data_IF_222268685866
#
_entry.id   IF_222268685866
#
_cell.length_a   1.000
_cell.length_b   1.000
_cell.length_c   1.000
_cell.angle_alpha   90.00
_cell.angle_beta   90.00
_cell.angle_gamma   90.00
#
_symmetry.space_group_name_H-M   'P 1'
#
loop_
_entity.id
_entity.type
_entity.pdbx_description
1 polymer ?
#
# COMPACT_ATOMS: atom_id res chain seq x y z
N UNK A 1 -29.23 -39.67 26.50
CA UNK A 1 -28.80 -39.15 24.63
C UNK A 1 -29.88 -37.91 24.41
N UNK A 2 -29.54 -36.86 24.07
CA UNK A 2 -30.98 -36.06 23.94
C UNK A 2 -30.84 -36.42 21.76
N UNK A 3 -31.85 -36.09 21.66
CA UNK A 3 -32.41 -36.37 20.44
C UNK A 3 -31.85 -35.37 19.57
N UNK A 4 -31.00 -35.46 18.65
CA UNK A 4 -30.64 -34.31 17.77
C UNK A 4 -31.69 -33.97 17.13
N UNK A 5 -32.12 -32.32 17.29
CA UNK A 5 -33.21 -31.82 16.76
C UNK A 5 -32.65 -31.56 15.09
N UNK A 6 -33.51 -31.87 14.28
CA UNK A 6 -33.88 -31.57 12.82
C UNK A 6 -34.77 -30.50 12.59
N UNK A 7 -34.12 -29.83 11.90
CA UNK A 7 -34.70 -28.44 10.88
C UNK A 7 -35.39 -28.67 9.71
N UNK A 8 -36.30 -28.41 8.94
CA UNK A 8 -36.14 -28.11 7.60
C UNK A 8 -35.62 -26.89 7.01
N UNK A 9 -34.71 -27.51 6.32
CA UNK A 9 -34.29 -26.40 5.12
C UNK A 9 -34.34 -26.71 3.74
N UNK A 10 -34.39 -25.55 2.95
CA UNK A 10 -34.93 -25.35 1.46
C UNK A 10 -33.93 -25.32 0.33
N UNK A 11 -33.50 -26.05 -0.11
CA UNK A 11 -32.97 -26.42 -0.87
C UNK A 11 -33.41 -26.32 -2.36
N UNK A 12 -33.49 -25.08 -3.21
CA UNK A 12 -33.71 -25.48 -4.73
C UNK A 12 -35.28 -25.46 -4.41
N UNK A 13 -35.91 -25.18 -3.46
CA UNK A 13 -37.64 -25.09 -3.44
C UNK A 13 -37.89 -26.80 -3.01
N UNK A 14 -36.87 -27.73 -2.31
CA UNK A 14 -36.94 -28.65 -1.82
C UNK A 14 -36.89 -28.87 -0.63
N UNK A 15 -37.79 -29.31 0.54
CA UNK A 15 -37.25 -29.34 1.49
C UNK A 15 -36.51 -30.55 2.26
N UNK A 16 -35.59 -30.56 2.88
CA UNK A 16 -34.43 -31.16 3.84
C UNK A 16 -34.59 -31.06 4.87
N UNK A 17 -33.80 -32.33 5.44
CA UNK A 17 -33.84 -32.33 7.17
C UNK A 17 -32.52 -32.05 7.13
N UNK A 18 -31.82 -30.91 8.11
CA UNK A 18 -30.42 -30.92 8.65
C UNK A 18 -30.14 -30.48 10.14
N UNK A 19 -29.50 -31.03 10.80
CA UNK A 19 -29.23 -31.08 12.10
C UNK A 19 -29.17 -29.54 12.12
N UNK A 20 -29.29 -28.96 13.20
CA UNK A 20 -29.44 -27.62 13.89
C UNK A 20 -27.71 -27.10 14.13
N UNK A 21 -26.89 -27.78 14.94
CA UNK A 21 -25.94 -27.42 15.11
C UNK A 21 -24.50 -28.57 14.73
N UNK A 22 -24.66 -30.19 14.77
CA UNK A 22 -23.75 -30.47 14.80
C UNK A 22 -24.16 -31.81 13.71
N UNK A 23 -22.98 -31.75 12.78
CA UNK A 23 -22.97 -33.26 12.29
C UNK A 23 -21.79 -34.58 12.61
N UNK A 24 -22.25 -35.65 12.60
CA UNK A 24 -21.17 -36.83 12.53
C UNK A 24 -19.67 -35.92 11.50
N UNK A 25 -18.28 -36.61 12.24
CA UNK A 25 -17.16 -36.10 11.41
C UNK A 25 -17.21 -36.53 10.17
N UNK A 26 -17.64 -37.84 9.71
CA UNK A 26 -17.68 -38.99 8.44
C UNK A 26 -18.63 -38.31 7.22
N UNK A 27 -19.89 -37.43 7.83
CA UNK A 27 -20.68 -36.56 7.12
C UNK A 27 -19.61 -34.88 6.30
N UNK A 28 -19.66 -34.62 7.51
CA UNK A 28 -18.53 -33.12 7.03
C UNK A 28 -17.36 -33.68 6.43
N UNK A 29 -16.87 -34.51 6.40
CA UNK A 29 -15.76 -35.02 5.41
C UNK A 29 -15.91 -35.45 4.07
N UNK A 30 -17.49 -36.46 4.00
CA UNK A 30 -17.99 -36.57 2.43
C UNK A 30 -18.50 -35.34 2.01
N UNK A 31 -19.22 -34.48 2.75
CA UNK A 31 -19.49 -33.08 2.18
C UNK A 31 -18.34 -32.29 1.52
N UNK A 32 -17.48 -32.37 2.56
CA UNK A 32 -15.64 -31.72 1.85
C UNK A 32 -15.44 -32.46 0.53
N UNK A 33 -15.19 -33.65 0.31
CA UNK A 33 -15.09 -34.69 -0.61
C UNK A 33 -15.29 -34.25 -1.80
N UNK A 34 -17.01 -34.08 -1.91
CA UNK A 34 -17.88 -33.87 -3.00
C UNK A 34 -17.51 -32.45 -3.77
N UNK A 35 -17.60 -31.50 -2.12
CA UNK A 35 -17.12 -30.24 -2.42
C UNK A 35 -15.88 -29.62 -2.82
N UNK A 36 -14.65 -30.68 -2.77
CA UNK A 36 -13.47 -30.33 -3.44
C UNK A 36 -13.55 -30.57 -5.05
N UNK A 37 -14.71 -31.24 -5.50
CA UNK A 37 -14.66 -31.27 -7.04
C UNK A 37 -15.13 -29.77 -7.74
N UNK A 38 -15.74 -29.38 -6.89
CA UNK A 38 -16.02 -27.91 -7.28
C UNK A 38 -15.16 -27.00 -7.17
N UNK A 39 -13.99 -26.94 -6.72
CA UNK A 39 -12.62 -26.27 -6.22
C UNK A 39 -11.79 -26.73 -7.06
N UNK A 40 -11.61 -27.72 -7.14
CA UNK A 40 -10.83 -28.69 -8.32
C UNK A 40 -10.97 -27.67 -9.44
N UNK A 41 -11.95 -28.04 -10.04
CA UNK A 41 -13.08 -27.37 -11.65
C UNK A 41 -12.55 -25.65 -11.57
N UNK A 42 -12.70 -24.94 -10.60
CA UNK A 42 -12.40 -23.74 -10.33
C UNK A 42 -10.58 -23.06 -10.41
N UNK A 43 -10.15 -23.97 -9.55
CA UNK A 43 -8.66 -23.70 -9.74
C UNK A 43 -7.81 -24.25 -11.05
N UNK A 44 -8.70 -25.03 -11.83
CA UNK A 44 -7.66 -25.38 -12.92
C UNK A 44 -7.34 -24.57 -14.00
N UNK A 45 -6.67 -23.53 -13.44
CA UNK A 45 -5.69 -22.50 -13.81
C UNK A 45 -5.00 -22.61 -15.50
N UNK A 46 -4.95 -21.88 -16.17
CA UNK A 46 -4.60 -21.89 -17.68
C UNK A 46 -3.27 -21.93 -18.04
N UNK A 47 -2.53 -22.54 -16.79
CA UNK A 47 -1.04 -23.05 -17.09
C UNK A 47 -0.79 -23.93 -16.62
N UNK A 48 -0.20 -25.04 -17.86
CA UNK A 48 0.54 -25.99 -18.16
C UNK A 48 -0.16 -27.66 -17.86
N UNK A 49 -1.37 -27.95 -17.78
CA UNK A 49 -1.68 -29.22 -17.64
C UNK A 49 -3.77 -28.84 -18.64
N UNK A 50 -4.10 -30.20 -18.70
CA UNK A 50 -4.88 -29.66 -19.89
C UNK A 50 -5.80 -28.72 -19.35
N UNK A 51 -5.65 -27.79 -19.97
CA UNK A 51 -6.33 -26.71 -19.61
C UNK A 51 -8.08 -26.46 -20.00
N UNK A 52 -8.70 -27.86 -20.67
CA UNK A 52 -10.00 -27.88 -20.55
C UNK A 52 -10.59 -28.44 -19.79
N UNK A 53 -11.99 -27.85 -19.40
CA UNK A 53 -12.67 -29.03 -18.33
C UNK A 53 -13.25 -30.28 -19.37
N UNK A 54 -12.73 -31.37 -19.11
CA UNK A 54 -13.24 -32.69 -19.97
C UNK A 54 -14.37 -33.10 -19.64
N UNK A 55 -14.98 -34.00 -20.35
CA UNK A 55 -16.44 -34.43 -20.46
C UNK A 55 -16.40 -35.59 -18.84
N UNK A 56 -14.99 -36.16 -18.48
CA UNK A 56 -14.94 -36.96 -17.39
C UNK A 56 -14.99 -35.98 -15.86
N UNK A 57 -14.38 -34.53 -16.06
CA UNK A 57 -14.38 -33.62 -15.48
C UNK A 57 -15.98 -33.14 -14.85
N UNK A 58 -16.77 -32.79 -16.19
CA UNK A 58 -18.12 -32.41 -16.34
C UNK A 58 -19.31 -33.60 -15.08
N UNK A 59 -18.41 -34.79 -15.83
CA UNK A 59 -19.00 -35.83 -15.26
C UNK A 59 -18.91 -36.36 -13.82
N UNK A 60 -17.61 -35.82 -13.06
CA UNK A 60 -17.37 -35.41 -11.63
C UNK A 60 -18.14 -34.67 -10.94
N UNK A 61 -18.39 -33.29 -11.54
CA UNK A 61 -19.21 -32.32 -11.24
C UNK A 61 -20.45 -33.01 -10.98
N UNK A 62 -21.20 -33.69 -11.82
CA UNK A 62 -22.50 -34.13 -11.89
C UNK A 62 -22.52 -35.65 -10.98
N UNK A 63 -21.53 -36.24 -10.50
CA UNK A 63 -21.51 -36.93 -9.53
C UNK A 63 -21.81 -36.72 -8.21
N UNK A 64 -20.77 -35.87 -7.74
CA UNK A 64 -20.36 -34.66 -6.74
C UNK A 64 -21.80 -34.29 -6.09
N UNK A 65 -22.53 -33.62 -6.88
CA UNK A 65 -23.85 -32.56 -7.06
C UNK A 65 -24.70 -33.89 -6.83
N UNK A 66 -25.06 -35.10 -7.24
CA UNK A 66 -25.87 -35.92 -6.43
C UNK A 66 -25.35 -36.22 -5.04
N UNK A 67 -24.14 -36.67 -4.97
CA UNK A 67 -24.07 -36.74 -3.51
C UNK A 67 -23.98 -35.95 -2.60
N UNK A 68 -23.97 -35.12 -2.85
CA UNK A 68 -24.80 -33.79 -1.74
C UNK A 68 -25.76 -33.56 -1.96
N UNK A 69 -26.90 -34.01 -2.68
CA UNK A 69 -28.03 -33.77 -2.62
C UNK A 69 -28.45 -35.15 -2.24
N UNK A 70 -28.12 -36.41 -2.36
CA UNK A 70 -28.18 -37.41 -1.31
C UNK A 70 -27.58 -37.31 -0.18
N UNK A 71 -26.50 -37.23 0.34
CA UNK A 71 -26.37 -36.44 1.62
C UNK A 71 -27.32 -35.33 2.81
N UNK A 72 -27.72 -34.34 1.59
CA UNK A 72 -28.52 -34.00 2.11
C UNK A 72 -29.99 -34.27 2.68
N UNK A 73 -30.50 -35.61 1.60
CA UNK A 73 -31.74 -36.15 1.31
C UNK A 73 -31.88 -37.27 2.47
N UNK A 74 -30.89 -38.05 2.37
CA UNK A 74 -31.11 -39.48 3.06
C UNK A 74 -29.85 -39.00 4.46
N UNK A 75 -28.64 -38.13 4.81
CA UNK A 75 -27.72 -38.29 5.69
C UNK A 75 -26.75 -39.66 4.77
N UNK A 76 -26.09 -39.79 6.56
CA UNK A 76 -25.28 -40.77 6.17
C UNK A 76 -25.13 -41.58 7.94
N UNK A 77 -25.58 -43.03 7.31
CA UNK A 77 -25.41 -43.78 9.07
C UNK A 77 -23.54 -44.11 9.52
N UNK A 78 -23.58 -43.30 10.74
CA UNK A 78 -22.42 -43.31 11.48
C UNK A 78 -22.37 -44.50 12.53
N UNK A 79 -21.19 -44.72 12.61
CA UNK A 79 -21.07 -45.48 13.89
C UNK A 79 -20.18 -44.64 14.48
N UNK A 80 -20.64 -43.71 15.49
CA UNK A 80 -19.63 -43.14 16.27
C UNK A 80 -19.26 -43.86 17.50
N UNK A 81 -19.89 -44.56 18.14
CA UNK A 81 -19.97 -46.09 19.17
C UNK A 81 -19.72 -47.19 18.76
N UNK A 82 -18.49 -47.84 18.53
CA UNK A 82 -18.39 -49.47 18.20
C UNK A 82 -19.76 -50.21 19.13
N UNK A 83 -19.67 -50.13 20.33
CA UNK A 83 -21.42 -50.77 20.90
C UNK A 83 -22.45 -50.63 20.63
N UNK A 84 -23.01 -49.74 19.74
CA UNK A 84 -24.53 -48.72 19.58
C UNK A 84 -24.07 -49.17 18.04
N UNK A 85 -25.92 -49.54 17.58
CA UNK A 85 -25.92 -49.07 16.21
C UNK A 85 -25.78 -48.30 15.55
N UNK A 86 -25.54 -47.96 14.18
CA UNK A 86 -25.08 -46.79 13.66
C UNK A 86 -26.27 -45.59 13.58
N UNK A 87 -26.08 -44.46 13.84
CA UNK A 87 -26.82 -43.43 13.44
C UNK A 87 -27.16 -43.00 12.33
N UNK A 88 -27.98 -42.05 12.00
CA UNK A 88 -28.29 -41.47 10.66
C UNK A 88 -28.07 -40.23 11.25
N UNK A 89 -26.84 -39.35 10.25
CA UNK A 89 -26.44 -38.15 10.66
C UNK A 89 -26.99 -37.48 9.08
N UNK A 90 -27.21 -36.01 9.81
CA UNK A 90 -27.62 -34.96 8.31
C UNK A 90 -26.41 -33.95 8.42
N UNK A 91 -26.71 -33.24 6.85
CA UNK A 91 -25.83 -32.03 7.10
C UNK A 91 -26.10 -31.08 8.03
N UNK A 92 -25.59 -30.13 8.53
CA UNK A 92 -25.57 -28.87 9.24
C UNK A 92 -26.63 -27.91 8.03
N UNK A 93 -27.78 -27.03 8.78
CA UNK A 93 -27.74 -25.64 8.41
C UNK A 93 -26.75 -25.26 7.35
N UNK A 94 -25.64 -24.84 7.79
CA UNK A 94 -24.54 -24.51 7.33
C UNK A 94 -24.65 -25.23 5.92
N UNK A 95 -24.22 -26.17 6.19
CA UNK A 95 -23.49 -26.93 4.91
C UNK A 95 -24.91 -27.28 3.71
N UNK A 96 -25.84 -27.29 4.90
CA UNK A 96 -27.08 -27.38 3.49
C UNK A 96 -27.17 -26.28 2.92
N UNK A 97 -27.22 -24.86 3.30
CA UNK A 97 -27.34 -23.30 3.03
C UNK A 97 -25.92 -23.01 1.74
N UNK A 98 -24.73 -23.70 2.10
CA UNK A 98 -23.98 -23.65 0.80
C UNK A 98 -23.70 -24.62 0.12
N UNK A 99 -24.53 -25.86 -0.13
CA UNK A 99 -25.02 -26.53 -0.99
C UNK A 99 -26.58 -25.67 -1.60
N UNK A 100 -27.11 -24.90 -1.44
CA UNK A 100 -28.02 -24.54 -2.17
C UNK A 100 -27.45 -23.27 -2.69
N UNK A 101 -26.37 -22.70 -2.23
CA UNK A 101 -25.90 -21.55 -2.88
C UNK A 101 -25.45 -22.11 -3.86
N UNK A 102 -24.01 -23.16 -4.14
CA UNK A 102 -23.51 -23.92 -4.98
C UNK A 102 -24.70 -24.51 -6.46
N UNK A 103 -25.92 -25.04 -6.22
CA UNK A 103 -27.12 -25.09 -6.75
C UNK A 103 -27.81 -24.24 -7.72
N UNK A 104 -28.02 -23.21 -6.92
CA UNK A 104 -28.09 -21.44 -7.40
C UNK A 104 -26.94 -20.86 -8.80
N UNK A 105 -25.99 -21.25 -7.98
CA UNK A 105 -25.02 -21.23 -8.87
C UNK A 105 -24.61 -21.65 -10.12
N UNK A 106 -24.54 -23.10 -10.31
CA UNK A 106 -25.15 -24.16 -11.31
C UNK A 106 -26.48 -23.96 -12.13
N UNK A 107 -27.34 -23.09 -11.57
CA UNK A 107 -28.05 -22.75 -12.39
C UNK A 107 -28.30 -21.70 -13.17
N UNK A 108 -27.50 -20.48 -12.63
CA UNK A 108 -27.01 -18.97 -13.05
C UNK A 108 -26.13 -19.37 -14.70
N UNK A 109 -25.25 -20.89 -14.22
CA UNK A 109 -24.72 -21.14 -15.84
C UNK A 109 -25.45 -21.95 -16.43
N UNK A 110 -26.96 -21.71 -16.14
CA UNK A 110 -27.88 -22.38 -17.49
C UNK A 110 -27.78 -23.95 -17.33
N UNK A 111 -27.38 -24.73 -16.13
CA UNK A 111 -27.61 -25.56 -15.55
C UNK A 111 -28.88 -26.09 -14.87
N UNK A 112 -30.24 -26.27 -15.73
CA UNK A 112 -31.24 -25.98 -15.48
C UNK A 112 -31.66 -27.31 -14.35
N UNK A 113 -31.21 -28.06 -14.19
CA UNK A 113 -31.17 -29.46 -13.55
C UNK A 113 -29.88 -29.43 -13.10
N UNK A 114 -29.06 -29.93 -11.82
CA UNK A 114 -27.91 -29.82 -10.97
C UNK A 114 -27.84 -31.33 -11.04
N UNK A 115 -29.07 -31.49 -10.72
CA UNK A 115 -28.97 -33.58 -10.51
C UNK A 115 -28.57 -34.36 -11.97
N UNK A 116 -28.62 -33.63 -12.73
CA UNK A 116 -28.69 -34.20 -14.46
C UNK A 116 -27.06 -34.37 -14.98
N UNK A 117 -26.95 -34.69 -16.05
CA UNK A 117 -25.54 -34.30 -16.54
C UNK A 117 -24.87 -33.10 -16.46
N UNK A 118 -24.28 -32.55 -16.73
CA UNK A 118 -23.46 -31.40 -16.47
C UNK A 118 -22.80 -31.72 -18.39
N UNK A 119 -23.06 -30.90 -18.99
CA UNK A 119 -22.06 -30.70 -19.95
C UNK A 119 -20.80 -30.17 -20.24
N UNK A 120 -19.52 -30.28 -20.67
CA UNK A 120 -18.39 -29.73 -20.88
C UNK A 120 -18.74 -28.48 -21.26
N UNK A 121 -19.94 -28.20 -21.63
CA UNK A 121 -19.98 -26.22 -21.86
C UNK A 121 -20.78 -25.68 -20.98
N UNK A 122 -21.43 -26.28 -20.32
CA UNK A 122 -21.67 -25.71 -19.17
C UNK A 122 -21.02 -25.79 -17.65
N UNK A 123 -20.15 -26.75 -17.87
CA UNK A 123 -19.08 -26.51 -16.60
C UNK A 123 -17.92 -25.73 -16.97
N UNK A 124 -17.76 -25.38 -18.36
CA UNK A 124 -17.13 -24.00 -18.69
C UNK A 124 -17.58 -22.86 -18.35
N UNK A 125 -19.07 -22.62 -18.65
CA UNK A 125 -19.49 -21.74 -18.39
C UNK A 125 -19.90 -21.21 -16.90
N UNK A 126 -20.05 -22.27 -16.27
CA UNK A 126 -19.86 -21.85 -14.58
C UNK A 126 -18.94 -21.91 -14.22
N UNK A 127 -17.91 -22.39 -14.45
CA UNK A 127 -16.31 -21.94 -14.03
C UNK A 127 -15.65 -20.30 -14.33
N UNK A 128 -15.84 -20.21 -15.72
CA UNK A 128 -15.85 -18.97 -16.01
C UNK A 128 -16.86 -17.51 -15.21
N UNK A 129 -17.94 -18.09 -15.33
CA UNK A 129 -19.00 -17.12 -14.22
C UNK A 129 -18.48 -16.94 -12.93
N UNK A 130 -18.09 -18.24 -12.10
CA UNK A 130 -17.01 -18.31 -11.06
C UNK A 130 -15.73 -17.64 -10.70
N UNK A 131 -15.39 -17.52 -11.83
CA UNK A 131 -13.85 -16.95 -11.82
C UNK A 131 -14.45 -15.19 -11.65
N UNK A 132 -15.48 -14.92 -12.32
CA UNK A 132 -15.53 -13.48 -12.50
C UNK A 132 -16.09 -12.72 -11.51
N UNK A 133 -17.05 -13.76 -10.67
CA UNK A 133 -17.53 -13.71 -9.40
C UNK A 133 -16.57 -13.78 -7.80
N UNK A 134 -16.44 -12.81 -7.00
CA UNK A 134 -15.75 -12.60 -6.20
C UNK A 134 -16.45 -13.79 -4.93
N UNK A 135 -17.90 -13.63 -4.92
CA UNK A 135 -18.75 -14.58 -4.08
C UNK A 135 -18.83 -15.88 -4.09
N UNK A 136 -18.42 -16.81 -5.51
CA UNK A 136 -18.29 -17.90 -5.99
C UNK A 136 -17.19 -18.48 -5.54
N UNK A 137 -15.95 -17.79 -5.15
CA UNK A 137 -15.21 -18.24 -4.81
C UNK A 137 -15.16 -18.48 -3.30
N UNK A 138 -15.65 -17.28 -2.18
CA UNK A 138 -15.73 -17.19 -1.39
C UNK A 138 -17.16 -18.17 -0.32
N UNK A 139 -17.82 -18.67 -1.43
CA UNK A 139 -18.69 -19.55 -0.77
C UNK A 139 -18.04 -20.82 -1.12
N UNK A 140 -17.34 -21.53 -2.06
CA UNK A 140 -16.28 -22.54 -1.99
C UNK A 140 -15.54 -22.69 -0.92
N UNK A 141 -14.55 -21.49 -0.51
CA UNK A 141 -13.91 -21.75 0.35
C UNK A 141 -14.54 -21.85 1.87
N UNK A 142 -15.27 -21.23 2.10
CA UNK A 142 -16.23 -20.63 3.27
C UNK A 142 -17.25 -22.69 3.25
N UNK A 143 -17.59 -22.90 2.14
CA UNK A 143 -17.65 -24.26 2.31
C UNK A 143 -16.65 -25.64 2.89
N UNK A 144 -15.44 -25.33 2.72
CA UNK A 144 -14.21 -26.23 2.84
C UNK A 144 -14.01 -26.04 4.12
N UNK A 145 -13.90 -24.55 4.42
CA UNK A 145 -13.60 -24.18 5.70
C UNK A 145 -14.86 -24.78 7.37
N UNK A 146 -15.92 -24.64 6.31
CA UNK A 146 -17.14 -25.41 7.41
C UNK A 146 -17.24 -26.85 7.46
N UNK A 147 -16.67 -27.34 6.91
CA UNK A 147 -17.07 -28.53 6.87
C UNK A 147 -15.43 -29.28 7.84
N UNK A 148 -15.05 -28.45 7.96
CA UNK A 148 -13.94 -28.76 9.14
C UNK A 148 -14.13 -28.31 10.51
N UNK A 149 -15.23 -27.37 10.41
CA UNK A 149 -15.45 -26.66 11.90
C UNK A 149 -16.37 -27.28 12.36
N UNK A 150 -17.21 -27.91 12.09
CA UNK A 150 -18.87 -28.49 12.37
C UNK A 150 -18.86 -29.25 13.62
N UNK A 151 -17.39 -29.47 14.47
CA UNK A 151 -17.23 -29.85 15.26
C UNK A 151 -17.36 -28.46 16.83
N UNK A 152 -16.80 -27.57 16.21
CA UNK A 152 -17.34 -26.07 17.20
C UNK A 152 -18.84 -25.65 17.74
N UNK A 153 -19.02 -25.24 18.80
CA UNK A 153 -20.37 -24.22 19.39
C UNK A 153 -20.34 -23.62 18.78
N UNK A 154 -21.34 -23.05 18.84
CA UNK A 154 -22.42 -21.70 18.17
C UNK A 154 -21.54 -20.26 18.53
N UNK A 155 -20.74 -20.74 19.81
CA UNK A 155 -19.57 -19.83 20.22
C UNK A 155 -18.58 -19.70 20.07
N UNK A 156 -18.05 -20.80 19.48
CA UNK A 156 -16.53 -21.09 19.16
C UNK A 156 -16.46 -20.19 17.53
N UNK A 157 -18.00 -20.49 17.09
CA UNK A 157 -18.17 -20.41 15.38
C UNK A 157 -17.96 -18.96 15.26
N UNK A 158 -18.74 -18.19 16.07
CA UNK A 158 -18.99 -16.59 16.02
C UNK A 158 -17.75 -15.88 16.77
N UNK A 159 -17.03 -16.71 17.87
CA UNK A 159 -15.76 -16.14 18.74
C UNK A 159 -14.57 -16.24 17.20
N UNK A 160 -14.71 -17.39 16.89
CA UNK A 160 -13.30 -17.64 15.73
C UNK A 160 -13.65 -16.85 14.57
N UNK A 161 -14.68 -16.52 13.78
CA UNK A 161 -14.94 -15.67 12.74
C UNK A 161 -14.71 -14.23 12.77
N UNK A 162 -15.87 -14.04 14.34
CA UNK A 162 -15.45 -12.43 14.52
C UNK A 162 -14.15 -11.95 14.83
N UNK A 163 -13.73 -12.40 15.61
CA UNK A 163 -12.27 -12.25 16.09
C UNK A 163 -11.54 -12.55 14.75
N UNK A 164 -11.44 -13.61 13.79
CA UNK A 164 -10.63 -13.62 12.92
C UNK A 164 -10.96 -12.73 11.86
N UNK A 165 -11.99 -11.97 11.14
CA UNK A 165 -12.27 -11.28 10.23
C UNK A 165 -11.47 -9.83 10.86
N UNK A 166 -12.43 -9.54 12.09
CA UNK A 166 -11.22 -8.37 12.90
C UNK A 166 -9.61 -7.73 12.77
N UNK A 167 -9.18 -9.24 12.71
CA UNK A 167 -7.86 -9.23 12.82
C UNK A 167 -6.90 -9.02 11.59
N UNK A 168 -7.72 -9.69 10.64
CA UNK A 168 -7.32 -9.78 9.23
C UNK A 168 -7.73 -8.27 8.82
N UNK A 169 -8.92 -7.66 8.81
CA UNK A 169 -9.06 -6.46 8.67
C UNK A 169 -8.10 -5.40 9.25
N UNK A 170 -7.81 -5.26 10.61
CA UNK A 170 -6.52 -4.71 10.99
C UNK A 170 -5.64 -5.02 10.88
N UNK A 171 -5.11 -5.94 10.28
CA UNK A 171 -3.53 -6.63 10.05
C UNK A 171 -3.93 -5.85 8.81
N UNK A 172 -4.45 -5.35 7.33
CA UNK A 172 -4.30 -5.59 6.50
C UNK A 172 -4.12 -3.46 6.48
N UNK A 173 -4.84 -2.95 7.64
CA UNK A 173 -5.09 -1.25 7.85
C UNK A 173 -3.35 -1.24 8.35
N UNK A 174 -2.90 -1.74 9.54
CA UNK A 174 -1.60 -1.87 9.96
C UNK A 174 -0.78 -1.75 9.11
N UNK A 175 -0.62 -2.79 8.31
CA UNK A 175 0.44 -3.15 7.41
C UNK A 175 0.27 -2.06 6.10
N UNK A 176 -0.69 -1.22 5.32
CA UNK A 176 -1.06 -0.06 4.72
C UNK A 176 -0.63 1.06 5.24
N UNK A 177 -0.96 1.07 6.44
CA UNK A 177 -0.02 2.38 7.16
C UNK A 177 1.40 2.12 7.51
N UNK A 178 2.05 1.08 8.09
CA UNK A 178 3.60 0.61 7.73
C UNK A 178 4.20 1.11 6.66
N UNK A 179 4.02 0.67 5.24
CA UNK A 179 4.33 0.68 3.79
C UNK A 179 3.95 2.19 3.99
N UNK A 180 2.81 3.28 4.14
CA UNK A 180 2.69 4.43 4.07
C UNK A 180 3.58 5.13 4.58
N UNK A 181 3.95 5.26 6.36
CA UNK A 181 5.16 5.52 6.83
C UNK A 181 6.28 5.13 6.42
N UNK A 182 6.50 4.14 5.94
CA UNK A 182 8.18 3.80 5.58
C UNK A 182 8.45 4.76 4.16
N UNK A 183 6.86 4.52 3.29
CA UNK A 183 7.70 5.83 2.18
C UNK A 183 7.52 7.16 2.55
N UNK A 184 7.01 7.89 3.25
CA UNK A 184 7.07 8.85 3.78
C UNK A 184 8.26 9.16 4.71
N UNK A 185 8.63 8.39 5.41
CA UNK A 185 10.55 8.34 5.75
C UNK A 185 11.24 8.04 5.05
N UNK A 186 11.21 7.34 3.92
CA UNK A 186 12.11 7.79 2.56
C UNK A 186 12.14 8.89 2.05
N UNK A 187 10.90 9.52 1.49
CA UNK A 187 10.83 10.80 0.86
C UNK A 187 11.36 11.40 1.81
N UNK A 188 11.33 11.89 2.85
CA UNK A 188 11.85 12.87 4.10
C UNK A 188 13.55 12.65 4.11
N UNK A 189 13.96 11.47 3.50
CA UNK A 189 14.92 11.31 4.04
C UNK A 189 15.63 11.95 2.69
N UNK A 190 15.27 11.40 1.23
CA UNK A 190 15.60 11.91 0.23
C UNK A 190 15.77 13.47 -0.06
N UNK A 191 14.63 13.88 0.44
CA UNK A 191 14.60 15.45 0.54
C UNK A 191 15.75 16.46 1.55
N UNK A 192 15.90 15.42 2.53
CA UNK A 192 17.30 15.71 3.38
C UNK A 192 18.55 16.09 3.19
N UNK A 193 18.74 14.56 2.24
CA UNK A 193 19.88 14.62 1.27
C UNK A 193 19.70 15.52 0.18
N UNK A 194 19.13 16.12 -0.52
CA UNK A 194 18.61 16.76 -1.63
C UNK A 194 19.29 18.39 -0.97
N UNK A 195 18.49 18.80 0.45
CA UNK A 195 19.04 19.67 0.96
C UNK A 195 20.51 20.41 1.34
N UNK A 196 20.91 18.93 2.08
CA UNK A 196 22.25 18.79 1.91
C UNK A 196 23.21 18.88 0.69
N UNK A 197 23.03 17.97 0.19
CA UNK A 197 23.70 18.50 -1.21
C UNK A 197 23.44 19.78 -1.71
N UNK A 198 22.17 20.80 -1.57
CA UNK A 198 21.81 22.24 -2.67
C UNK A 198 22.69 23.14 -1.23
N UNK A 199 22.95 22.67 0.30
CA UNK A 199 23.33 23.45 0.74
C UNK A 199 25.68 24.17 0.55
N UNK A 200 25.61 22.82 -0.28
CA UNK A 200 26.83 22.91 -0.44
C UNK A 200 27.66 23.80 -1.21
N UNK A 201 27.00 25.39 -0.96
CA UNK A 201 27.23 26.46 -1.59
C UNK A 201 27.61 27.30 -0.20
N UNK A 202 29.21 28.41 -0.82
CA UNK A 202 29.87 29.07 0.23
C UNK A 202 29.76 30.65 -0.52
N UNK A 203 29.47 31.50 0.56
CA UNK A 203 29.65 32.78 -0.20
C UNK A 203 30.58 33.10 -0.78
N UNK A 204 31.07 33.58 -1.82
CA UNK A 204 32.41 34.13 -2.39
C UNK A 204 33.35 35.00 -1.57
N UNK A 205 34.79 34.80 -1.40
CA UNK A 205 35.32 35.15 -0.58
C UNK A 205 35.23 36.98 -1.22
N UNK A 206 34.80 37.74 0.08
CA UNK A 206 35.27 39.29 -0.10
C UNK A 206 37.31 39.49 -0.26
N UNK A 207 36.99 39.86 -1.33
CA UNK A 207 38.68 40.88 -0.95
C UNK A 207 38.41 41.71 0.36
N UNK A 208 39.45 40.87 0.84
CA UNK A 208 39.87 42.41 2.10
C UNK A 208 39.55 43.90 2.28
N UNK A 209 39.19 44.41 2.67
CA UNK A 209 38.49 45.66 2.87
C UNK A 209 39.50 46.64 2.64
N UNK A 210 41.35 46.23 3.06
CA UNK A 210 42.19 46.83 2.64
C UNK A 210 42.46 46.91 1.21
N UNK A 211 42.10 46.01 0.41
CA UNK A 211 41.96 45.75 -1.56
C UNK A 211 41.23 47.21 -2.02
N UNK A 212 40.44 47.78 -1.75
CA UNK A 212 39.82 49.01 -2.08
C UNK A 212 40.18 50.35 -1.78
N UNK A 213 41.46 50.10 -0.23
CA UNK A 213 42.04 51.31 -0.45
C UNK A 213 43.21 51.62 -0.78
N UNK A 214 43.33 52.03 -1.96
CA UNK A 214 44.60 52.67 -2.12
C UNK A 214 45.59 53.41 -1.18
N UNK A 215 45.66 53.12 -0.61
CA UNK A 215 46.73 53.89 0.91
C UNK A 215 47.79 53.83 0.11
N UNK A 216 48.11 54.76 -1.10
CA UNK A 216 49.71 55.83 -0.37
C UNK A 216 49.10 56.15 0.61
N UNK A 217 50.26 56.15 1.70
CA UNK A 217 50.21 56.38 2.74
C UNK A 217 50.40 57.98 2.71
N UNK A 218 48.91 58.77 3.52
CA UNK A 218 49.01 60.35 2.92
C UNK A 218 50.21 60.57 4.07
N UNK A 219 51.13 61.75 2.74
CA UNK A 219 52.21 62.64 3.73
C UNK A 219 51.80 63.07 4.76
N UNK A 220 52.34 63.99 5.53
CA UNK A 220 52.11 64.61 6.65
C UNK A 220 51.51 65.87 6.64
N UNK A 221 51.20 66.41 5.07
CA UNK A 221 50.22 66.87 5.03
C UNK A 221 49.23 66.58 4.16
N UNK A 222 48.55 65.51 3.98
CA UNK A 222 47.00 64.95 2.98
C UNK A 222 46.07 65.60 4.32
N UNK A 223 45.32 66.45 3.06
CA UNK A 223 43.85 66.81 3.51
C UNK A 223 42.99 65.54 4.02
N UNK A 224 42.16 65.64 5.24
CA UNK A 224 41.77 65.09 5.89
C UNK A 224 40.07 63.89 5.02
N UNK A 225 40.08 64.95 4.38
CA UNK A 225 39.01 65.65 3.89
C UNK A 225 38.67 64.22 2.56
N UNK A 226 40.18 64.18 1.85
CA UNK A 226 40.06 63.17 0.65
C UNK A 226 40.32 61.49 0.83
N UNK A 227 40.79 61.08 2.73
CA UNK A 227 40.41 59.68 3.58
C UNK A 227 39.21 59.58 3.82
N UNK A 228 38.10 60.94 3.93
CA UNK A 228 36.85 60.29 4.22
C UNK A 228 36.30 59.93 3.10
N UNK A 229 36.55 60.88 1.81
CA UNK A 229 35.96 60.28 0.29
C UNK A 229 36.36 58.88 -0.30
N UNK A 230 38.11 58.54 0.32
CA UNK A 230 37.97 56.93 -0.16
C UNK A 230 37.40 56.10 0.50
N UNK A 231 37.42 56.63 2.04
CA UNK A 231 36.95 55.63 3.14
C UNK A 231 35.49 55.23 2.76
N UNK A 232 34.41 56.54 1.79
CA UNK A 232 33.12 56.11 1.57
C UNK A 232 33.47 55.28 0.38
N UNK A 233 34.22 55.64 -0.98
CA UNK A 233 34.25 54.79 -1.87
C UNK A 233 34.57 53.95 -1.90
N UNK A 234 35.43 53.20 -0.83
CA UNK A 234 35.52 52.01 -0.45
C UNK A 234 34.72 51.16 0.38
N UNK A 235 33.62 51.85 1.22
CA UNK A 235 32.94 51.18 1.87
C UNK A 235 31.75 50.95 0.66
N UNK A 236 31.42 51.65 0.17
CA UNK A 236 30.50 51.76 -0.82
C UNK A 236 30.96 50.28 -2.12
N UNK A 237 32.12 50.33 -2.26
CA UNK A 237 32.59 49.38 -3.23
C UNK A 237 32.78 47.79 -2.48
N UNK A 238 32.83 47.69 -1.31
CA UNK A 238 32.98 46.62 -0.56
C UNK A 238 31.65 46.30 0.06
N UNK A 239 31.08 47.36 0.78
CA UNK A 239 29.37 46.80 1.25
C UNK A 239 28.87 46.50 0.37
N UNK A 240 28.59 47.86 -0.71
CA UNK A 240 27.96 47.07 -1.86
C UNK A 240 27.57 46.16 -3.04
N UNK A 241 29.01 44.99 -2.17
CA UNK A 241 29.61 44.15 -3.70
C UNK A 241 27.90 42.89 -2.81
N UNK A 242 26.85 42.22 -3.91
CA UNK A 242 26.41 41.66 -3.47
C UNK A 242 27.08 40.20 -2.96
N UNK A 243 26.66 39.90 -2.10
CA UNK A 243 26.66 38.65 -1.90
C UNK A 243 26.88 37.14 -3.04
N UNK A 244 27.68 36.93 -4.11
CA UNK A 244 27.74 36.02 -4.91
C UNK A 244 28.13 34.33 -4.06
N UNK A 245 26.93 33.77 -4.42
CA UNK A 245 26.99 32.08 -4.00
C UNK A 245 28.05 31.84 -4.71
N UNK A 246 28.73 31.17 -4.41
CA UNK A 246 29.73 29.93 -5.09
C UNK A 246 29.68 28.33 -4.70
N UNK A 247 30.00 27.23 -5.66
CA UNK A 247 29.69 25.91 -5.32
C UNK A 247 30.93 25.68 -4.11
N UNK A 248 31.36 25.08 -3.37
CA UNK A 248 32.32 24.53 -2.30
C UNK A 248 32.93 24.36 -3.87
N UNK A 249 34.53 24.54 -3.09
CA UNK A 249 35.72 23.98 -3.94
C UNK A 249 36.16 22.64 -3.75
N UNK A 250 35.44 21.87 -3.48
CA UNK A 250 35.54 20.53 -4.09
C UNK A 250 34.58 19.92 -5.08
N UNK A 251 33.16 20.63 -5.52
CA UNK A 251 32.22 20.48 -6.84
C UNK A 251 33.02 21.47 -7.10
N UNK A 252 33.22 22.54 -7.20
CA UNK A 252 33.81 23.47 -8.78
C UNK A 252 34.67 24.22 -8.20
N UNK A 253 35.89 24.11 -9.07
CA UNK A 253 36.63 25.28 -8.66
C UNK A 253 36.87 26.11 -10.02
N UNK A 254 38.08 27.22 -9.69
CA UNK A 254 38.33 28.17 -11.30
C UNK A 254 39.55 28.24 -11.70
N UNK A 255 39.85 27.95 -13.42
CA UNK A 255 40.70 27.13 -13.68
C UNK A 255 41.69 28.44 -14.13
N UNK A 256 42.72 28.24 -14.38
CA UNK A 256 43.56 29.53 -14.50
C UNK A 256 43.37 30.66 -15.79
N UNK A 257 42.34 30.17 -16.38
CA UNK A 257 41.29 31.38 -17.62
C UNK A 257 40.14 32.13 -16.90
N UNK A 258 40.21 31.71 -15.51
CA UNK A 258 38.60 32.03 -14.97
C UNK A 258 37.43 31.30 -14.85
N UNK A 259 37.58 30.38 -15.38
CA UNK A 259 36.68 29.72 -15.85
C UNK A 259 35.84 28.42 -15.12
N UNK A 260 34.66 28.71 -14.67
CA UNK A 260 34.43 27.90 -13.54
C UNK A 260 34.56 26.08 -14.03
N UNK A 261 35.21 25.36 -13.26
CA UNK A 261 35.25 23.80 -13.75
C UNK A 261 34.77 22.68 -12.75
N UNK A 262 34.36 21.56 -12.71
CA UNK A 262 34.21 20.57 -12.03
C UNK A 262 35.41 20.33 -11.14
N UNK A 263 35.08 20.16 -9.86
CA UNK A 263 36.02 20.14 -8.60
C UNK A 263 36.53 18.58 -8.77
N UNK A 264 37.24 17.81 -7.52
CA UNK A 264 37.25 16.40 -7.49
C UNK A 264 36.45 15.93 -6.97
N UNK A 265 35.45 16.41 -6.09
CA UNK A 265 34.06 15.94 -5.25
C UNK A 265 32.99 15.81 -6.31
N UNK A 266 32.68 16.44 -7.93
CA UNK A 266 31.89 16.77 -8.30
C UNK A 266 31.27 15.72 -8.77
N UNK A 267 32.01 14.40 -9.33
CA UNK A 267 31.09 13.19 -10.08
C UNK A 267 30.97 12.53 -8.91
N UNK A 268 31.41 12.25 -7.77
CA UNK A 268 30.00 11.42 -6.54
C UNK A 268 28.80 12.48 -6.36
N UNK A 269 29.01 13.87 -6.34
CA UNK A 269 28.15 14.84 -6.28
C UNK A 269 26.60 14.35 -7.42
N UNK A 270 27.53 14.52 -8.25
CA UNK A 270 26.51 14.30 -9.60
C UNK A 270 26.00 12.61 -9.87
N UNK A 271 26.77 11.98 -9.34
CA UNK A 271 26.10 10.49 -9.34
C UNK A 271 24.73 10.71 -8.10
N UNK A 272 25.43 10.92 -6.99
CA UNK A 272 24.40 11.17 -6.13
C UNK A 272 23.18 11.95 -6.33
N UNK A 273 23.16 12.99 -6.95
CA UNK A 273 22.26 13.97 -7.52
C UNK A 273 20.85 13.08 -8.67
N UNK A 274 22.00 12.43 -9.11
CA UNK A 274 20.85 11.45 -9.95
C UNK A 274 20.14 10.34 -9.60
N UNK A 275 21.39 9.87 -8.55
CA UNK A 275 20.52 8.86 -7.86
C UNK A 275 18.86 9.02 -6.77
N UNK A 276 19.36 10.28 -6.11
CA UNK A 276 18.27 11.00 -5.10
C UNK A 276 16.83 11.11 -6.19
N UNK A 277 17.00 11.72 -7.49
CA UNK A 277 16.48 11.85 -8.96
C UNK A 277 15.22 10.79 -9.24
N UNK A 278 16.19 9.97 -9.20
CA UNK A 278 15.66 8.36 -9.66
C UNK A 278 14.72 8.01 -8.38
N UNK A 279 15.45 7.99 -7.09
CA UNK A 279 14.54 7.31 -5.76
C UNK A 279 13.52 8.34 -5.69
N UNK A 280 13.69 9.54 -5.94
CA UNK A 280 12.37 10.73 -5.53
C UNK A 280 11.04 10.03 -6.66
N UNK A 281 11.47 9.67 -8.27
CA UNK A 281 10.09 8.78 -8.92
C UNK A 281 9.72 7.71 -8.46
N UNK A 282 10.31 7.02 -7.90
CA UNK A 282 10.48 5.77 -7.30
C UNK A 282 8.91 5.93 -5.98
N UNK A 283 9.35 6.91 -5.43
CA UNK A 283 8.52 7.53 -4.25
C UNK A 283 7.42 7.99 -4.41
N UNK A 284 7.62 8.28 -5.11
CA UNK A 284 5.85 8.96 -6.29
C UNK A 284 5.48 8.27 -6.55
N UNK A 285 6.24 7.16 -7.00
CA UNK A 285 5.14 6.33 -7.77
C UNK A 285 4.13 5.25 -6.68
N UNK A 286 4.93 4.84 -5.75
CA UNK A 286 4.50 4.15 -4.63
C UNK A 286 3.35 5.05 -3.82
N UNK A 287 3.77 6.25 -3.80
CA UNK A 287 2.41 7.25 -3.30
C UNK A 287 1.17 7.40 -3.87
N UNK A 288 1.62 7.04 -5.24
CA UNK A 288 0.16 7.59 -5.92
C UNK A 288 -1.15 6.42 -5.53
N UNK A 289 -0.89 5.32 -4.86
CA UNK A 289 -2.12 4.38 -4.63
C UNK A 289 -2.42 4.28 -2.57
N UNK A 290 -1.66 5.58 -2.09
CA UNK A 290 -1.43 5.89 -0.87
C UNK A 290 -2.38 7.06 -1.16
N UNK A 291 -1.96 8.01 -1.48
CA UNK A 291 -2.36 9.23 -1.84
C UNK A 291 -4.26 9.34 -2.43
N UNK A 292 -5.08 9.34 -1.43
CA UNK A 292 -6.84 9.73 -1.86
C UNK A 292 -6.83 10.80 -2.70
N UNK A 293 -6.16 11.16 -3.37
CA UNK A 293 -6.93 13.11 -3.47
C UNK A 293 -7.57 12.89 -5.04
N UNK A 294 -8.73 13.43 -5.34
CA UNK A 294 -9.97 13.23 -6.29
C UNK A 294 -9.97 15.15 -7.01
N UNK A 295 -8.85 15.46 -6.95
CA UNK A 295 -8.45 16.69 -7.30
C UNK A 295 -7.05 18.08 -7.33
N UNK A 296 -6.88 18.04 -8.28
CA UNK A 296 -5.39 18.86 -8.86
C UNK A 296 -4.81 19.95 -7.81
N UNK A 297 -5.65 20.68 -6.68
CA UNK A 297 -5.85 21.79 -5.91
C UNK A 297 -5.62 21.10 -4.60
N UNK A 298 -5.94 19.78 -4.43
CA UNK A 298 -5.88 19.08 -3.11
C UNK A 298 -4.35 18.44 -3.10
N UNK A 299 -3.83 17.78 -4.46
CA UNK A 299 -2.84 17.09 -4.57
C UNK A 299 -1.63 18.31 -4.74
N UNK A 300 -1.84 19.49 -4.83
CA UNK A 300 -0.63 20.72 -5.27
C UNK A 300 -0.52 21.30 -3.55
N UNK A 301 -1.41 20.75 -2.76
CA UNK A 301 -1.36 20.85 -1.19
C UNK A 301 -0.37 19.62 -0.41
N UNK A 302 -0.57 18.28 -1.05
CA UNK A 302 -0.19 17.03 0.12
C UNK A 302 1.25 16.64 -0.64
N UNK A 303 2.07 15.90 -0.15
CA UNK A 303 3.33 15.27 -0.02
C UNK A 303 3.40 15.18 -1.36
N UNK A 304 2.81 14.50 -1.89
CA UNK A 304 2.91 13.95 -3.69
C UNK A 304 3.22 14.97 -4.66
N UNK A 305 1.82 15.68 -4.02
CA UNK A 305 2.51 17.20 -5.30
C UNK A 305 4.07 18.06 -4.98
N UNK A 306 4.00 17.88 -3.62
CA UNK A 306 5.13 18.37 -3.25
C UNK A 306 6.42 17.88 -3.87
N UNK A 307 6.45 16.40 -3.37
CA UNK A 307 7.27 15.89 -4.38
C UNK A 307 7.40 15.91 -6.07
N UNK A 308 6.50 15.92 -6.34
CA UNK A 308 6.32 16.20 -7.91
C UNK A 308 6.48 17.84 -8.53
N UNK A 309 6.44 18.48 -7.37
CA UNK A 309 6.93 19.52 -7.77
C UNK A 309 8.44 19.83 -7.63
N UNK A 310 8.85 19.39 -6.84
CA UNK A 310 10.64 19.14 -6.60
C UNK A 310 10.97 18.09 -7.80
N UNK A 311 10.55 17.24 -8.24
CA UNK A 311 10.72 16.38 -9.73
C UNK A 311 10.66 17.29 -11.18
N UNK A 312 9.88 17.80 -11.16
CA UNK A 312 9.56 18.79 -12.24
C UNK A 312 11.04 19.97 -12.34
N UNK A 313 11.24 20.56 -11.47
CA UNK A 313 11.94 21.57 -10.90
C UNK A 313 13.91 20.88 -11.50
N UNK A 314 13.91 19.84 -10.55
CA UNK A 314 15.11 18.82 -10.58
C UNK A 314 15.19 18.30 -12.72
N UNK A 315 14.37 18.13 -13.18
CA UNK A 315 14.64 17.78 -14.71
C UNK A 315 14.23 19.46 -15.56
N UNK A 316 13.64 19.85 -14.94
CA UNK A 316 13.75 20.98 -15.92
C UNK A 316 15.22 21.92 -15.72
N UNK A 317 15.61 22.11 -14.58
CA UNK A 317 16.76 23.15 -14.06
C UNK A 317 18.24 22.21 -14.42
N UNK A 318 18.02 20.70 -13.69
CA UNK A 318 19.25 20.26 -13.96
C UNK A 318 19.33 19.58 -15.14
N UNK A 319 19.38 19.52 -16.20
CA UNK A 319 19.00 19.59 -17.62
C UNK A 319 20.07 20.23 -18.67
N UNK A 320 20.32 19.35 -19.88
CA UNK A 320 21.30 19.70 -20.87
C UNK A 320 20.55 19.90 -22.00
N UNK A 321 20.17 21.43 -22.77
CA UNK A 321 19.13 21.22 -23.93
C UNK A 321 17.55 21.12 -23.71
N UNK A 322 17.13 20.74 -22.26
CA UNK A 322 15.96 20.83 -21.72
C UNK A 322 15.65 19.14 -21.73
N UNK A 323 17.27 18.67 -21.73
CA UNK A 323 16.61 17.31 -21.39
C UNK A 323 17.70 16.84 -20.16
N UNK A 324 16.87 16.07 -19.01
CA UNK A 324 17.77 15.97 -17.96
C UNK A 324 18.96 15.09 -17.83
N UNK A 325 19.86 15.70 -17.40
CA UNK A 325 21.28 15.09 -16.74
C UNK A 325 21.35 13.55 -15.97
N UNK A 326 21.88 13.10 -16.88
CA UNK A 326 22.09 11.69 -16.52
C UNK A 326 23.56 11.42 -17.05
N UNK A 327 23.99 9.77 -16.24
CA UNK A 327 25.40 9.51 -16.20
C UNK A 327 26.07 9.51 -17.78
N UNK A 328 25.22 9.46 -18.67
CA UNK A 328 25.81 9.55 -19.83
C UNK A 328 26.07 11.00 -20.71
N UNK A 329 25.25 12.07 -19.74
CA UNK A 329 25.70 13.35 -19.90
C UNK A 329 27.18 14.14 -20.08
N UNK A 330 27.71 14.30 -21.25
CA UNK A 330 29.26 15.26 -21.27
C UNK A 330 29.90 15.99 -19.32
N UNK A 331 30.86 15.64 -19.18
CA UNK A 331 31.05 15.89 -17.93
C UNK A 331 31.10 17.60 -17.55
N UNK A 332 31.16 18.38 -18.75
CA UNK A 332 31.24 19.56 -18.24
C UNK A 332 29.58 20.70 -18.70
N UNK A 333 28.78 19.83 -19.74
CA UNK A 333 27.59 20.05 -19.19
C UNK A 333 27.34 19.87 -18.33
N UNK A 334 26.89 18.62 -17.90
CA UNK A 334 26.53 18.03 -16.78
C UNK A 334 27.10 19.28 -15.32
N UNK A 335 28.23 19.31 -15.43
CA UNK A 335 28.31 20.37 -14.41
C UNK A 335 28.05 22.01 -14.27
N UNK A 336 27.33 22.12 -15.49
CA UNK A 336 26.85 23.63 -15.58
C UNK A 336 25.67 23.69 -15.44
N UNK A 337 24.67 22.43 -15.90
CA UNK A 337 23.44 22.24 -15.08
C UNK A 337 23.46 21.82 -13.60
N UNK A 338 23.96 21.07 -13.06
CA UNK A 338 24.22 20.93 -11.76
C UNK A 338 24.40 22.23 -11.15
N UNK A 339 25.65 23.29 -11.48
CA UNK A 339 25.91 24.75 -10.93
C UNK A 339 24.54 25.18 -11.27
N UNK A 340 23.77 25.32 -12.39
CA UNK A 340 22.67 26.15 -12.02
C UNK A 340 21.48 25.47 -10.95
N UNK A 341 21.33 24.49 -10.72
CA UNK A 341 20.78 23.89 -10.27
C UNK A 341 20.94 24.36 -8.49
N UNK A 342 22.15 24.24 -7.98
CA UNK A 342 22.55 24.69 -6.89
C UNK A 342 22.59 25.53 -6.36
N UNK A 343 22.43 26.52 -7.75
CA UNK A 343 22.99 27.84 -7.29
C UNK A 343 21.62 28.65 -7.16
N UNK A 344 20.50 28.05 -8.04
CA UNK A 344 18.96 28.48 -7.90
C UNK A 344 19.07 30.10 -8.33
N UNK A 345 19.59 30.64 -9.53
CA UNK A 345 19.80 31.83 -9.72
C UNK A 345 20.20 33.18 -8.81
N UNK A 346 20.46 32.56 -7.53
CA UNK A 346 21.12 33.45 -6.53
C UNK A 346 22.62 34.26 -6.82
N UNK A 347 23.12 33.52 -7.66
CA UNK A 347 24.21 34.41 -8.41
C UNK A 347 23.66 35.96 -9.39
N UNK A 348 22.13 35.68 -9.18
CA UNK A 348 21.56 37.00 -10.25
C UNK A 348 20.79 38.47 -9.65
N UNK A 349 21.71 39.41 -9.62
CA UNK A 349 21.30 40.38 -8.49
C UNK A 349 20.58 41.66 -9.72
N UNK A 350 19.95 41.46 -10.71
CA UNK A 350 19.47 42.69 -11.40
C UNK A 350 18.27 42.20 -12.34
N UNK A 351 18.43 41.08 -12.83
CA UNK A 351 17.59 40.81 -14.18
C UNK A 351 16.18 39.74 -13.61
N UNK A 352 15.21 39.94 -14.64
CA UNK A 352 14.28 39.06 -14.41
C UNK A 352 14.05 37.98 -14.01
N UNK A 353 15.35 36.92 -13.72
CA UNK A 353 15.43 35.30 -13.03
C UNK A 353 15.98 35.99 -11.50
N UNK A 354 15.91 36.88 -11.41
CA UNK A 354 16.39 37.22 -9.87
C UNK A 354 14.87 37.30 -9.11
N UNK A 355 13.92 37.04 -9.26
CA UNK A 355 12.68 36.70 -8.87
C UNK A 355 12.28 35.23 -9.36
N UNK A 356 12.98 34.67 -9.05
CA UNK A 356 12.89 33.19 -9.32
C UNK A 356 14.35 32.78 -8.49
N UNK A 357 15.19 33.60 -7.76
CA UNK A 357 16.04 33.05 -6.87
C UNK A 357 15.77 32.21 -5.51
N UNK A 358 16.23 31.16 -5.36
CA UNK A 358 15.70 30.42 -4.05
C UNK A 358 14.17 29.20 -4.30
N UNK A 359 13.65 29.53 -5.38
CA UNK A 359 12.47 28.80 -5.85
C UNK A 359 12.61 27.23 -5.39
N UNK A 360 13.48 26.36 -5.91
CA UNK A 360 14.15 25.38 -5.87
C UNK A 360 13.98 24.71 -4.39
N UNK A 361 14.61 25.43 -3.49
CA UNK A 361 14.87 25.80 -2.27
C UNK A 361 13.49 25.39 -1.11
N UNK A 362 12.69 26.65 -1.86
CA UNK A 362 11.57 26.72 -1.29
C UNK A 362 10.84 25.13 -1.42
N UNK A 363 10.35 24.93 -2.87
CA UNK A 363 10.06 23.48 -2.58
C UNK A 363 10.27 22.87 -2.41
N UNK A 364 11.86 22.21 -2.17
CA UNK A 364 12.20 21.29 -1.05
C UNK A 364 11.69 21.95 0.06
N UNK A 365 11.81 22.47 0.43
CA UNK A 365 11.68 23.67 2.03
C UNK A 365 9.65 22.57 2.13
N UNK A 366 9.02 23.37 1.77
CA UNK A 366 7.72 22.86 1.18
C UNK A 366 7.60 21.41 1.27
N UNK A 367 8.22 20.91 0.33
CA UNK A 367 7.86 19.30 0.42
C UNK A 367 8.40 18.56 1.79
N UNK A 368 9.60 18.82 2.50
CA UNK A 368 9.62 18.36 4.22
C UNK A 368 8.45 19.08 4.78
N UNK A 369 8.27 19.77 4.71
CA UNK A 369 7.36 20.58 6.02
C UNK A 369 5.83 19.48 5.58
N UNK A 370 5.48 19.67 4.38
CA UNK A 370 4.56 18.51 3.93
C UNK A 370 4.78 17.19 4.71
N UNK A 371 6.14 16.55 4.29
CA UNK A 371 6.13 15.26 4.67
C UNK A 371 6.07 15.02 5.87
N UNK A 372 6.85 15.89 6.87
CA UNK A 372 6.58 16.05 8.55
C UNK A 372 5.10 15.92 9.03
N UNK A 373 4.16 16.91 8.40
CA UNK A 373 3.09 17.06 8.33
C UNK A 373 2.19 15.67 8.36
N UNK A 374 2.70 15.04 6.85
CA UNK A 374 1.70 13.70 6.58
C UNK A 374 2.01 12.60 7.49
N UNK A 375 3.64 12.84 8.19
CA UNK A 375 4.56 11.70 8.98
C UNK A 375 3.79 11.40 10.46
N UNK A 376 3.47 13.20 10.71
CA UNK A 376 2.61 12.96 11.78
C UNK A 376 0.99 12.69 12.31
N UNK A 377 0.37 12.83 10.55
CA UNK A 377 -0.89 12.41 10.54
C UNK A 377 -1.03 10.91 10.43
N UNK A 378 -0.44 9.87 9.68
CA UNK A 378 -0.09 8.65 9.75
C UNK A 378 -0.08 8.16 10.88
N UNK A 379 0.75 8.92 11.93
CA UNK A 379 1.65 8.34 12.83
C UNK A 379 0.11 8.18 14.17
N UNK A 380 -0.18 9.26 14.16
CA UNK A 380 -1.98 9.49 14.87
C UNK A 380 -2.97 8.77 14.44
N UNK A 381 -2.83 8.57 13.08
CA UNK A 381 -3.86 7.10 12.41
C UNK A 381 -3.50 5.86 12.79
N UNK A 382 -2.45 5.66 13.21
CA UNK A 382 -1.79 4.48 13.82
C UNK A 382 -2.33 4.05 15.41
N UNK A 383 -1.99 5.07 15.87
CA UNK A 383 -2.36 5.66 17.51
C UNK A 383 -4.16 5.47 17.38
N UNK A 384 -5.08 5.89 16.29
CA UNK A 384 -6.51 5.66 16.42
C UNK A 384 -7.11 4.58 15.80
N UNK A 385 -5.91 3.56 14.82
CA UNK A 385 -6.21 1.95 15.05
C UNK A 385 -5.83 1.61 16.03
N UNK A 386 -5.02 1.38 16.94
CA UNK A 386 -4.24 0.75 18.52
C UNK A 386 -5.56 1.30 18.99
N UNK A 387 -6.23 2.32 19.19
CA UNK A 387 -7.56 2.76 20.22
C UNK A 387 -8.63 1.85 20.02
N UNK A 388 -8.92 1.70 18.45
CA UNK A 388 -9.97 1.12 18.09
C UNK A 388 -9.64 -0.52 18.08
N UNK A 389 -8.80 -0.85 17.97
CA UNK A 389 -8.26 -2.28 18.13
C UNK A 389 -8.64 -2.30 19.98
N UNK A 390 -8.06 -1.81 20.99
CA UNK A 390 -8.59 -2.30 22.09
C UNK A 390 -9.95 -1.82 22.28
N UNK A 391 -10.92 -1.18 21.53
CA UNK A 391 -12.32 -1.14 22.33
C UNK A 391 -12.74 -2.45 21.07
N UNK A 392 -12.65 -3.16 19.91
CA UNK A 392 -12.94 -3.92 19.70
C UNK A 392 -12.72 -5.26 20.32
N UNK A 393 -11.49 -5.03 21.21
CA UNK A 393 -11.32 -6.49 21.78
C UNK A 393 -12.31 -6.41 23.22
N UNK A 394 -12.29 -5.22 23.96
CA UNK A 394 -13.39 -4.86 25.02
C UNK A 394 -14.53 -5.27 24.96
N UNK A 395 -15.19 -5.01 23.26
CA UNK A 395 -16.62 -5.09 22.91
C UNK A 395 -16.45 -6.60 22.58
N UNK A 396 -15.75 -7.29 21.62
CA UNK A 396 -15.87 -9.07 21.97
C UNK A 396 -15.68 -9.40 23.17
N UNK A 397 -14.93 -9.13 23.89
CA UNK A 397 -14.84 -9.87 25.15
C UNK A 397 -16.41 -9.74 26.29
N UNK A 398 -17.19 -8.47 26.02
CA UNK A 398 -18.38 -8.29 26.36
C UNK A 398 -19.73 -9.14 25.69
N UNK A 399 -19.39 -9.45 24.49
CA UNK A 399 -20.22 -10.38 23.77
C UNK A 399 -19.69 -12.05 23.94
N UNK A 400 -18.64 -12.23 24.31
CA UNK A 400 -18.43 -13.84 24.66
C UNK A 400 -19.17 -14.20 26.11
N UNK A 401 -18.85 -12.79 27.00
CA UNK A 401 -19.67 -12.61 28.47
C UNK A 401 -21.05 -13.51 28.17
N UNK A 402 -21.84 -12.04 27.44
CA UNK A 402 -23.51 -12.29 27.66
C UNK A 402 -23.85 -14.01 26.79
N UNK A 403 -22.97 -14.22 25.79
CA UNK A 403 -23.43 -15.64 25.32
C UNK A 403 -22.88 -16.53 26.27
N UNK A 404 -21.80 -16.64 27.09
CA UNK A 404 -22.01 -17.20 28.27
C UNK A 404 -23.10 -17.34 29.11
N UNK A 405 -23.40 -16.07 29.71
CA UNK A 405 -24.61 -15.75 30.38
C UNK A 405 -26.38 -16.46 29.96
N UNK A 406 -25.60 -16.54 28.05
CA UNK A 406 -27.14 -17.29 28.07
C UNK A 406 -26.94 -18.17 27.84
N UNK A 407 -25.73 -19.03 27.50
CA UNK A 407 -25.40 -20.48 27.62
C UNK A 407 -25.58 -21.29 29.10
N UNK A 408 -25.44 -20.15 30.02
CA UNK A 408 -25.53 -20.37 31.35
C UNK A 408 -27.15 -20.59 31.89
N UNK A 409 -27.53 -19.74 31.45
CA UNK A 409 -29.36 -19.63 31.58
C UNK A 409 -29.85 -20.58 30.78
N UNK A 410 -29.73 -21.10 29.31
CA UNK A 410 -30.47 -22.43 29.01
C UNK A 410 -30.36 -23.73 29.25
N UNK A 411 -28.44 -23.68 30.18
CA UNK A 411 -28.64 -24.72 31.02
C UNK A 411 -29.18 -25.03 32.43
N UNK A 412 -29.59 -23.88 32.92
CA UNK A 412 -30.13 -24.16 33.79
C UNK A 412 -31.98 -24.26 33.42
N UNK A 413 -32.05 -23.81 32.53
CA UNK A 413 -34.10 -23.86 31.60
C UNK A 413 -33.91 -24.85 31.91
N UNK A 414 -33.04 -26.09 30.66
CA UNK A 414 -33.03 -27.42 30.82
C UNK A 414 -33.46 -28.73 31.58
N UNK A 415 -32.02 -27.57 32.82
CA UNK A 415 -32.05 -28.90 34.26
C UNK A 415 -33.54 -28.72 35.38
N UNK A 416 -34.52 -27.91 35.22
CA UNK A 416 -36.18 -28.08 35.74
C UNK A 416 -36.67 -29.04 34.54
#
# INVERSE_FOLDING_TARGET
MTSISLIPVTIDGVTYQANLEYTAKEVGQAFQQYMQVFVDVFNMSSSSAPTSITQATADQMSASIQNLLNLAQNGMAVQVDPSLPPKQYYLTTEMARDLNLLIQSLKAAEIADPAGSISVGQAQVWKSLAAASPVIADILNAAIASSGEANRSLQALVELVYVKTGNEVMANSLQALEEALSTTQDSLNILTDLQTLHNRIQPDAKKPFSAFFNVSRPGTNSDPSLYRAQYAAAASAYFGQPVNPQLNADLGSTNAAGSAVPGAGFPDALANLISLRERLKDEITKLIPITKVTSSAQLSATLLGKLQAVVADLDKVFAVSGVPVSATTPTMDAFKAFKNWMLDNLDQHGNANAAKAGLIQQNITFAITAGESTNDSQKEEVRRYLFVFEEYYKSASAVLQALTQIITKMAQGIAK
#
